data_IF_999440333364
#
_entry.id   IF_999440333364
#
_cell.length_a   1.000
_cell.length_b   1.000
_cell.length_c   1.000
_cell.angle_alpha   90.00
_cell.angle_beta   90.00
_cell.angle_gamma   90.00
#
_symmetry.space_group_name_H-M   'P 1'
#
loop_
_entity.id
_entity.type
_entity.pdbx_description
1 polymer ?
#
# COMPACT_ATOMS: atom_id res chain seq x y z
N UNK A 1 36.46 -17.32 7.12
CA UNK A 1 36.27 -16.23 6.06
C UNK A 1 34.90 -15.97 6.85
N UNK A 2 34.46 -14.51 7.17
CA UNK A 2 33.27 -14.36 7.26
C UNK A 2 32.35 -14.03 6.28
N UNK A 3 31.04 -14.98 5.94
CA UNK A 3 30.31 -14.53 4.97
C UNK A 3 29.87 -13.01 5.44
N UNK A 4 29.96 -12.00 4.77
CA UNK A 4 29.12 -10.80 4.89
C UNK A 4 27.41 -11.09 4.55
N UNK A 5 27.02 -10.49 5.42
CA UNK A 5 25.60 -10.84 5.41
C UNK A 5 25.28 -9.61 4.67
N UNK A 6 24.35 -10.72 3.23
CA UNK A 6 23.47 -9.28 2.19
C UNK A 6 22.61 -8.49 3.79
N UNK A 7 22.46 -7.40 3.71
CA UNK A 7 21.56 -6.63 4.38
C UNK A 7 20.06 -6.71 3.46
N UNK A 8 18.90 -7.54 3.80
CA UNK A 8 17.76 -7.38 3.35
C UNK A 8 17.05 -6.37 3.59
N UNK A 9 16.67 -5.82 2.15
CA UNK A 9 16.11 -4.67 1.76
C UNK A 9 14.40 -4.40 2.31
N UNK A 10 14.14 -4.13 3.63
CA UNK A 10 12.94 -4.73 3.89
C UNK A 10 11.37 -4.54 2.88
N UNK A 11 10.25 -5.06 3.24
CA UNK A 11 9.39 -5.36 1.92
C UNK A 11 8.57 -4.33 3.41
N UNK A 12 7.49 -3.13 2.72
CA UNK A 12 7.06 -2.02 3.05
C UNK A 12 5.78 -1.85 2.50
N UNK A 13 4.41 -1.94 2.90
CA UNK A 13 3.03 -2.43 2.53
C UNK A 13 2.33 -0.83 3.54
N UNK A 14 2.03 -0.62 2.28
CA UNK A 14 1.40 0.91 2.85
C UNK A 14 -0.27 0.88 2.52
N UNK A 15 -0.97 1.24 3.41
CA UNK A 15 -2.25 1.46 2.98
C UNK A 15 -3.68 2.74 4.08
N UNK A 16 -4.31 2.38 3.92
CA UNK A 16 -5.15 3.47 4.39
C UNK A 16 -6.96 3.14 4.37
N UNK A 17 -7.84 3.51 5.19
CA UNK A 17 -8.68 3.60 5.18
C UNK A 17 -9.68 5.06 4.21
N UNK A 18 -9.31 5.98 4.13
CA UNK A 18 -9.32 7.30 3.35
C UNK A 18 -9.45 7.69 1.60
N UNK A 19 -8.66 5.60 1.28
CA UNK A 19 -8.42 5.62 -0.05
C UNK A 19 -7.25 6.16 -0.65
N UNK A 20 -6.71 5.44 -1.76
CA UNK A 20 -5.59 5.58 -2.86
C UNK A 20 -5.46 7.25 -2.78
N UNK A 21 -6.18 8.30 -3.84
CA UNK A 21 -5.79 9.48 -3.70
C UNK A 21 -5.65 10.23 -2.72
N UNK A 22 -5.96 9.95 -1.32
CA UNK A 22 -6.22 10.32 -0.33
C UNK A 22 -4.44 11.10 -0.29
N UNK A 23 -4.75 12.57 0.26
CA UNK A 23 -3.16 13.30 0.43
C UNK A 23 -2.26 12.67 1.40
N UNK A 24 -3.02 12.16 2.44
CA UNK A 24 -1.98 11.10 3.80
C UNK A 24 -0.82 10.11 3.24
N UNK A 25 -1.79 9.20 2.08
CA UNK A 25 -1.17 8.55 1.96
C UNK A 25 0.28 8.40 0.52
N UNK A 26 0.32 9.64 0.38
CA UNK A 26 1.26 9.93 -0.58
C UNK A 26 2.36 10.87 0.00
N UNK A 27 1.92 11.32 1.06
CA UNK A 27 2.81 11.59 1.61
C UNK A 27 3.86 10.72 3.02
N UNK A 28 3.02 9.82 3.61
CA UNK A 28 3.33 8.98 3.71
C UNK A 28 4.40 8.00 3.00
N UNK A 29 4.26 7.69 1.54
CA UNK A 29 5.01 7.18 0.49
C UNK A 29 6.22 7.58 0.44
N UNK A 30 6.31 9.38 0.19
CA UNK A 30 7.10 10.21 0.39
C UNK A 30 8.53 10.35 1.19
N UNK A 31 7.85 10.23 2.66
CA UNK A 31 8.19 9.57 3.86
C UNK A 31 9.23 8.86 3.58
N UNK A 32 8.70 7.34 3.73
CA UNK A 32 9.26 6.59 3.51
C UNK A 32 9.98 5.53 2.40
N UNK A 33 9.75 5.36 0.91
CA UNK A 33 9.90 5.36 0.07
C UNK A 33 11.91 5.22 -0.08
N UNK A 34 12.71 5.67 1.00
CA UNK A 34 13.91 5.32 1.16
C UNK A 34 14.55 4.03 2.08
N UNK A 35 13.14 3.74 2.55
CA UNK A 35 13.97 2.37 3.77
C UNK A 35 13.84 0.96 3.14
N UNK A 36 13.09 0.91 2.07
CA UNK A 36 12.77 -0.33 1.72
C UNK A 36 12.35 -0.10 0.22
N UNK A 37 11.84 -1.57 -0.11
CA UNK A 37 10.58 -1.73 -1.36
C UNK A 37 9.11 -1.46 -0.69
N UNK A 38 8.84 -0.14 -1.17
CA UNK A 38 7.49 0.15 -1.18
C UNK A 38 6.46 -0.44 -2.10
N UNK A 39 5.04 -0.81 -1.09
CA UNK A 39 4.23 -1.49 -2.15
C UNK A 39 2.55 -0.86 -1.52
N UNK A 40 2.29 0.17 -2.51
CA UNK A 40 0.57 0.71 -1.76
C UNK A 40 -0.35 -0.57 -2.12
N UNK A 41 -0.86 -0.41 -1.11
CA UNK A 41 -2.83 -1.19 -1.41
C UNK A 41 -3.42 -0.37 -0.44
N UNK A 42 -4.41 0.54 -1.12
CA UNK A 42 -5.24 1.45 -0.43
C UNK A 42 -7.06 1.05 -1.26
N UNK A 43 -8.21 1.49 -0.87
CA UNK A 43 -9.51 1.36 -1.22
C UNK A 43 -9.28 2.08 -2.44
N UNK A 44 -10.23 1.98 -3.04
CA UNK A 44 -10.77 2.74 -4.49
C UNK A 44 -11.89 4.41 -3.47
N UNK A 45 -11.99 3.97 -2.74
CA UNK A 45 -13.14 4.95 -2.08
C UNK A 45 -12.91 4.92 -0.68
N UNK A 46 -13.44 6.13 0.51
CA UNK A 46 -13.06 5.98 1.28
C UNK A 46 -14.28 5.17 2.20
N UNK A 47 -13.31 4.15 3.62
CA UNK A 47 -13.85 2.95 3.75
C UNK A 47 -13.93 3.56 5.33
N UNK A 48 -14.30 4.77 5.77
CA UNK A 48 -14.26 4.96 6.88
C UNK A 48 -15.53 4.57 8.00
N UNK A 49 -15.49 4.29 8.99
CA UNK A 49 -16.27 3.02 10.27
C UNK A 49 -16.76 1.99 9.52
N UNK A 50 -16.08 1.09 8.51
CA UNK A 50 -16.22 0.24 8.14
C UNK A 50 -15.18 -1.02 9.43
N UNK A 51 -14.82 -0.57 10.55
CA UNK A 51 -13.77 -1.42 11.35
C UNK A 51 -13.17 -2.76 11.16
N UNK A 52 -13.00 -3.38 11.46
CA UNK A 52 -12.33 -4.39 10.94
C UNK A 52 -13.48 -5.76 9.77
N UNK A 53 -14.41 -5.05 9.10
CA UNK A 53 -14.77 -5.76 8.13
C UNK A 53 -13.70 -6.14 7.23
N UNK A 54 -14.07 -7.64 6.82
CA UNK A 54 -13.62 -8.39 5.16
C UNK A 54 -14.41 -8.59 4.33
N UNK A 55 -14.45 -8.11 2.96
CA UNK A 55 -14.97 -8.84 2.07
C UNK A 55 -15.01 -10.14 1.61
N UNK A 56 -15.64 -11.24 1.79
CA UNK A 56 -15.89 -12.81 1.90
C UNK A 56 -16.92 -13.35 0.66
N UNK A 57 -17.98 -12.24 0.72
CA UNK A 57 -18.89 -12.46 -0.67
C UNK A 57 -19.22 -11.85 -1.99
N UNK A 58 -17.72 -11.03 -2.08
CA UNK A 58 -17.94 -10.72 -3.69
C UNK A 58 -16.65 -10.29 -3.72
N UNK A 59 -16.14 -10.86 -5.09
CA UNK A 59 -14.84 -11.10 -5.91
C UNK A 59 -13.90 -9.95 -5.33
N UNK A 60 -13.09 -9.70 -4.79
CA UNK A 60 -11.51 -8.85 -4.33
C UNK A 60 -11.59 -8.35 -6.08
N UNK A 61 -11.77 -7.06 -6.22
CA UNK A 61 -10.59 -6.19 -7.68
C UNK A 61 -9.50 -5.82 -7.15
N UNK A 62 -8.53 -5.82 -8.10
CA UNK A 62 -7.26 -4.79 -8.16
C UNK A 62 -6.98 -4.09 -9.33
N UNK A 63 -6.95 -2.49 -9.20
CA UNK A 63 -6.25 -1.97 -10.43
C UNK A 63 -5.25 -1.53 -10.13
N UNK A 64 -4.37 -1.34 -11.21
CA UNK A 64 -3.00 -0.63 -10.24
C UNK A 64 -3.07 0.93 -11.19
N UNK A 65 -1.97 1.56 -9.99
CA UNK A 65 -2.73 3.10 -10.58
C UNK A 65 -1.05 3.68 -10.56
N UNK A 66 -0.92 4.65 -11.05
CA UNK A 66 -0.09 5.30 -11.54
C UNK A 66 0.70 6.45 -10.78
N UNK A 67 -0.35 6.70 -10.14
CA UNK A 67 -0.35 8.46 -8.95
C UNK A 67 0.85 8.20 -8.13
N UNK A 68 1.93 6.76 -7.82
CA UNK A 68 3.03 6.78 -7.13
C UNK A 68 4.38 6.73 -8.18
N UNK A 69 5.48 7.49 -8.57
CA UNK A 69 6.13 6.98 -10.13
C UNK A 69 7.37 6.52 -8.87
N UNK A 70 7.75 5.55 -9.59
CA UNK A 70 8.56 4.20 -9.51
C UNK A 70 8.49 3.42 -8.04
N UNK A 71 6.97 3.17 -7.66
CA UNK A 71 6.48 2.90 -6.62
C UNK A 71 5.08 1.92 -7.46
N UNK A 72 5.08 0.22 -6.86
CA UNK A 72 3.90 -0.51 -7.06
C UNK A 72 2.84 -0.52 -6.44
N UNK A 73 1.88 0.15 -7.18
CA UNK A 73 0.76 0.52 -6.66
C UNK A 73 -0.43 0.01 -6.95
N UNK A 74 -1.54 -0.06 -5.99
CA UNK A 74 -2.76 -0.79 -6.72
C UNK A 74 -4.21 -0.45 -5.50
N UNK A 75 -4.98 0.08 -6.30
CA UNK A 75 -6.62 0.52 -5.58
C UNK A 75 -7.00 -1.30 -5.65
N UNK A 76 -8.20 -0.91 -4.28
CA UNK A 76 -8.41 -2.65 -3.80
C UNK A 76 -10.50 -1.99 -3.80
N UNK A 77 -11.14 -3.36 -4.58
CA UNK A 77 -12.80 -3.20 -4.39
C UNK A 77 -13.08 -3.63 -2.43
N UNK A 78 -12.06 -3.96 -2.01
CA UNK A 78 -12.23 -4.38 -0.58
C UNK A 78 -12.72 -3.29 0.60
N UNK A 79 -12.59 -4.31 1.56
CA UNK A 79 -12.13 -3.42 3.25
C UNK A 79 -11.34 -4.64 4.01
#
# INVERSE_FOLDING_TARGET
>A
MSKSKKKDVPVILITNDDGIMAPGILNLVEAVKDLGKVVVVAPDKPQSGMGHAITIGLPLRLHSVTSFEGIEAWQCSGT
#
